data_IF_167804206041
#
_entry.id   IF_167804206041
#
_cell.length_a   1.000
_cell.length_b   1.000
_cell.length_c   1.000
_cell.angle_alpha   90.00
_cell.angle_beta   90.00
_cell.angle_gamma   90.00
#
_symmetry.space_group_name_H-M   'P 1'
#
loop_
_entity.id
_entity.type
_entity.pdbx_description
1 polymer ?
#
# COMPACT_ATOMS: atom_id res chain seq x y z
N UNK A 1 19.07 4.15 21.13
CA UNK A 1 17.67 4.11 20.22
C UNK A 1 17.72 2.72 19.66
N UNK A 2 17.10 1.67 19.97
CA UNK A 2 16.42 0.95 19.37
C UNK A 2 16.53 1.02 17.73
N UNK A 3 17.42 0.20 17.00
CA UNK A 3 16.86 -0.11 15.30
C UNK A 3 15.48 -0.55 15.08
N UNK A 4 14.98 0.32 14.29
CA UNK A 4 14.21 -0.22 13.07
C UNK A 4 14.41 -1.46 12.59
N UNK A 5 13.62 -2.42 13.05
CA UNK A 5 13.69 -4.14 12.00
C UNK A 5 13.05 -3.39 10.75
N UNK A 6 14.13 -3.62 9.53
CA UNK A 6 13.97 -3.14 8.32
C UNK A 6 12.60 -3.68 7.94
N UNK A 7 12.02 -2.39 7.04
CA UNK A 7 10.91 -2.48 6.46
C UNK A 7 10.56 -4.22 5.29
N UNK A 8 9.54 -4.69 5.88
CA UNK A 8 9.58 -5.79 5.08
C UNK A 8 9.00 -5.20 3.20
N UNK A 9 9.73 -5.77 2.33
CA UNK A 9 9.83 -5.95 1.25
C UNK A 9 8.74 -7.10 0.21
N UNK A 10 7.68 -6.92 -0.23
CA UNK A 10 6.59 -7.83 -0.36
C UNK A 10 6.85 -7.38 -2.38
N UNK A 11 6.05 -8.33 -2.94
CA UNK A 11 6.05 -8.22 -4.09
C UNK A 11 4.43 -8.77 -4.37
N UNK A 12 3.44 -7.82 -5.37
CA UNK A 12 2.13 -7.55 -5.60
C UNK A 12 1.96 -8.81 -6.58
N UNK A 13 0.93 -9.94 -6.33
CA UNK A 13 0.63 -11.10 -7.13
C UNK A 13 -0.66 -10.72 -7.72
N UNK A 14 -1.86 -10.49 -7.09
CA UNK A 14 -2.98 -10.03 -7.48
C UNK A 14 -3.90 -8.71 -6.66
N UNK A 15 -4.89 -8.04 -7.63
CA UNK A 15 -5.29 -7.09 -6.99
C UNK A 15 -6.76 -7.84 -6.69
N UNK A 16 -7.17 -7.64 -5.57
CA UNK A 16 -7.90 -8.12 -4.86
C UNK A 16 -9.49 -7.73 -4.88
N UNK A 17 -9.35 -6.93 -4.15
CA UNK A 17 -11.00 -5.98 -3.63
C UNK A 17 -9.76 -4.24 -3.87
N UNK A 18 -11.24 -3.47 -4.60
CA UNK A 18 -11.49 -1.75 -3.94
C UNK A 18 -12.11 -1.50 -2.88
N UNK A 19 -11.32 -0.55 -1.68
CA UNK A 19 -11.94 0.03 -0.96
C UNK A 19 -12.14 1.23 -1.54
N UNK A 20 -13.55 1.36 -1.47
CA UNK A 20 -14.06 2.65 -2.52
C UNK A 20 -14.50 3.62 -1.34
N UNK A 21 -13.51 4.03 -0.29
CA UNK A 21 -14.03 4.86 0.79
C UNK A 21 -12.86 6.31 0.70
N UNK A 22 -13.04 7.16 0.30
CA UNK A 22 -12.54 8.47 0.13
C UNK A 22 -11.64 8.38 -1.38
N UNK A 23 -11.41 9.62 -1.85
CA UNK A 23 -10.55 9.82 -3.13
C UNK A 23 -9.47 9.49 -3.05
N UNK A 24 -8.86 8.06 -2.28
CA UNK A 24 -7.74 7.58 -2.20
C UNK A 24 -7.86 6.38 -3.20
N UNK A 25 -8.48 5.90 -3.09
CA UNK A 25 -9.26 4.32 -3.70
C UNK A 25 -8.02 3.50 -3.21
N UNK A 26 -7.63 2.92 -1.94
CA UNK A 26 -6.59 1.92 -1.62
C UNK A 26 -7.01 0.42 -1.70
N UNK A 27 -6.27 -0.71 -2.18
CA UNK A 27 -7.20 -2.21 -2.39
C UNK A 27 -7.01 -3.07 -1.53
N UNK A 28 -7.11 -4.23 -0.91
CA UNK A 28 -6.80 -5.61 -1.04
C UNK A 28 -6.00 -5.97 -2.00
N UNK A 29 -4.32 -6.18 -1.60
CA UNK A 29 -3.21 -6.66 -2.62
C UNK A 29 -3.24 -7.72 -1.85
N UNK A 30 -3.25 -9.00 -3.21
CA UNK A 30 -2.25 -10.43 -2.55
C UNK A 30 -0.92 -10.11 -2.79
N UNK A 31 0.16 -10.27 -1.92
CA UNK A 31 1.06 -10.39 -2.22
C UNK A 31 2.23 -11.95 -1.85
N UNK A 32 3.69 -11.91 -2.06
CA UNK A 32 4.18 -13.37 -1.76
C UNK A 32 4.64 -13.31 -0.04
N UNK A 33 3.70 -12.34 0.77
CA UNK A 33 4.15 -12.80 2.31
C UNK A 33 2.54 -12.11 2.61
N UNK A 34 1.63 -12.79 1.73
CA UNK A 34 -0.10 -12.70 2.25
C UNK A 34 -0.69 -11.26 2.09
N UNK A 35 -1.29 -10.83 2.30
CA UNK A 35 -2.69 -9.51 2.14
C UNK A 35 -2.42 -8.18 2.96
N UNK A 36 -2.28 -7.13 2.07
CA UNK A 36 -1.86 -6.08 2.33
C UNK A 36 -3.38 -4.93 1.90
N UNK A 37 -3.59 -3.91 2.73
CA UNK A 37 -3.89 -2.85 2.19
C UNK A 37 -2.98 -1.46 1.57
N UNK A 38 -3.28 -1.77 0.40
CA UNK A 38 -2.20 -1.12 -0.36
C UNK A 38 -2.45 0.42 -0.81
N UNK A 39 -1.67 1.25 -0.34
CA UNK A 39 -1.98 3.03 -0.85
C UNK A 39 -0.95 2.87 -2.45
N UNK A 40 -1.06 3.23 -3.45
CA UNK A 40 -1.03 3.30 -4.77
C UNK A 40 -0.15 4.86 -5.22
N UNK A 41 0.91 4.80 -5.71
CA UNK A 41 1.40 5.94 -5.90
C UNK A 41 0.41 6.92 -6.71
N UNK A 42 0.09 6.72 -7.56
CA UNK A 42 -0.94 7.53 -8.41
C UNK A 42 -1.76 7.94 -7.70
N UNK A 43 -2.51 7.44 -6.84
CA UNK A 43 -3.75 7.65 -5.81
C UNK A 43 -3.45 9.38 -5.29
N UNK A 44 -4.11 10.12 -4.74
CA UNK A 44 -4.62 11.65 -4.51
C UNK A 44 -3.24 11.93 -3.58
N UNK A 45 -2.76 12.97 -3.60
CA UNK A 45 -1.28 13.77 -3.12
C UNK A 45 -0.06 12.81 -3.10
N UNK A 46 -0.20 11.57 -4.00
CA UNK A 46 1.05 10.93 -4.83
C UNK A 46 2.21 10.33 -3.58
N UNK A 47 3.45 10.38 -3.82
CA UNK A 47 4.29 10.17 -3.40
C UNK A 47 4.17 10.43 -1.37
N UNK A 48 3.00 11.51 -1.54
CA UNK A 48 3.50 12.63 0.10
C UNK A 48 2.73 11.28 0.87
N UNK A 49 1.63 11.24 0.37
CA UNK A 49 0.78 10.27 1.44
C UNK A 49 1.32 8.50 1.74
N UNK A 50 1.84 8.43 1.07
CA UNK A 50 2.67 7.31 0.97
C UNK A 50 3.62 7.42 2.06
N UNK A 51 4.93 8.41 1.66
CA UNK A 51 5.98 8.94 3.10
C UNK A 51 5.21 9.23 4.39
N UNK A 52 3.95 9.91 4.33
CA UNK A 52 3.24 10.59 5.30
C UNK A 52 2.43 8.67 6.18
N UNK A 53 2.14 7.96 5.65
CA UNK A 53 1.76 6.82 5.81
C UNK A 53 2.63 5.68 6.33
N UNK A 54 3.92 6.06 6.00
CA UNK A 54 5.42 5.36 6.51
C UNK A 54 5.46 6.16 7.48
N UNK A 55 5.69 7.39 7.79
CA UNK A 55 6.32 8.11 9.22
C UNK A 55 5.62 7.75 10.25
N UNK A 56 4.21 7.73 9.83
CA UNK A 56 2.65 7.64 10.99
C UNK A 56 2.94 6.10 11.45
N UNK A 57 3.15 5.44 10.43
CA UNK A 57 2.93 4.12 10.89
C UNK A 57 3.98 3.59 11.74
N UNK A 58 5.33 3.93 10.99
CA UNK A 58 6.49 3.81 12.21
C UNK A 58 6.10 4.36 13.26
N UNK A 59 5.94 5.63 13.64
CA UNK A 59 5.86 6.60 14.68
C UNK A 59 4.46 5.42 15.53
N UNK A 60 3.44 4.81 15.39
CA UNK A 60 2.62 4.12 16.28
C UNK A 60 3.05 3.07 16.47
N UNK A 61 4.23 2.23 15.85
CA UNK A 61 4.71 1.06 15.86
C UNK A 61 5.88 1.56 17.41
N UNK A 62 6.47 1.98 17.14
CA UNK A 62 7.09 2.85 18.43
C UNK A 62 6.26 3.45 19.49
N UNK A 63 5.03 3.49 19.39
CA UNK A 63 4.22 3.83 20.77
C UNK A 63 3.26 2.85 21.27
N UNK A 64 3.33 1.69 20.73
CA UNK A 64 2.69 0.26 20.87
C UNK A 64 1.43 0.32 20.73
N UNK A 65 1.01 1.20 19.35
CA UNK A 65 -0.49 1.37 19.08
C UNK A 65 -0.90 -0.02 18.62
N UNK A 66 -2.02 -0.40 18.34
CA UNK A 66 -2.64 -1.20 17.75
C UNK A 66 -2.84 -1.10 16.56
N UNK A 67 -2.00 -0.76 15.18
CA UNK A 67 -1.85 -0.69 14.04
C UNK A 67 -1.45 -1.93 12.95
N UNK A 68 -1.94 -2.09 11.91
CA UNK A 68 -1.35 -3.67 11.04
C UNK A 68 0.40 -3.12 10.83
N UNK A 69 0.63 -4.18 10.54
CA UNK A 69 2.12 -4.53 9.87
C UNK A 69 2.43 -3.59 8.95
N UNK A 70 3.49 -2.59 8.55
CA UNK A 70 3.82 -1.58 7.31
C UNK A 70 4.95 -2.84 6.63
N UNK A 71 4.69 -2.91 4.84
CA UNK A 71 5.42 -3.17 4.13
C UNK A 71 6.10 -2.59 2.81
N UNK A 72 6.79 -2.51 2.47
CA UNK A 72 6.76 -1.69 1.28
C UNK A 72 6.30 -2.72 -0.39
N UNK A 73 5.42 -2.33 -0.69
CA UNK A 73 4.41 -3.45 -1.59
C UNK A 73 5.50 -2.66 -3.08
N UNK A 74 6.45 -3.72 -3.52
CA UNK A 74 6.47 -3.66 -5.42
C UNK A 74 5.48 -4.32 -5.80
N UNK A 75 5.07 -3.37 -7.14
CA UNK A 75 4.25 -3.71 -8.25
C UNK A 75 4.99 -3.62 -9.00
N UNK A 76 4.26 -5.06 -10.11
CA UNK A 76 5.06 -5.40 -11.37
C UNK A 76 4.42 -4.64 -12.24
N UNK A 77 5.30 -4.43 -13.78
CA UNK A 77 4.13 -3.77 -14.61
C UNK A 77 2.86 -3.94 -15.14
N UNK A 78 2.99 -5.82 -15.13
CA UNK A 78 1.69 -6.06 -15.64
C UNK A 78 0.90 -6.00 -14.52
N UNK A 79 0.60 -5.44 -13.10
CA UNK A 79 -0.01 -5.64 -12.02
C UNK A 79 -1.22 -4.26 -12.64
N UNK A 80 -2.13 -4.94 -12.20
CA UNK A 80 -3.91 -3.94 -12.56
C UNK A 80 -4.15 -3.98 -14.02
N UNK A 81 -3.55 -4.72 -15.33
CA UNK A 81 -3.59 -4.38 -16.57
C UNK A 81 -5.34 -5.45 -17.10
N UNK A 82 -5.80 -5.94 -16.12
CA UNK A 82 -6.92 -6.59 -16.23
C UNK A 82 -7.91 -5.84 -15.41
N UNK A 83 -7.78 -4.40 -14.62
CA UNK A 83 -9.00 -3.68 -14.03
C UNK A 83 -9.51 -3.08 -14.66
N UNK A 84 -11.12 -3.57 -14.85
CA UNK A 84 -11.71 -2.67 -15.75
C UNK A 84 -12.28 -1.41 -15.79
N UNK A 85 -11.86 -1.16 -14.26
CA UNK A 85 -12.45 0.39 -13.84
C UNK A 85 -11.50 1.57 -13.97
N UNK A 86 -11.46 2.48 -15.54
CA UNK A 86 -10.56 3.26 -15.73
C UNK A 86 -9.72 4.26 -14.59
N UNK A 87 -10.63 4.04 -13.62
CA UNK A 87 -10.01 5.21 -12.77
C UNK A 87 -9.12 4.76 -11.21
N UNK A 88 -9.17 3.30 -11.45
CA UNK A 88 -8.26 2.84 -10.98
C UNK A 88 -7.13 2.12 -11.56
N UNK A 89 -7.30 2.11 -13.16
CA UNK A 89 -5.78 2.15 -13.88
C UNK A 89 -5.49 3.36 -14.25
N UNK A 90 -5.66 4.86 -13.62
CA UNK A 90 -5.19 5.53 -13.73
C UNK A 90 -4.20 5.68 -12.07
N UNK A 91 -4.89 5.59 -10.92
CA UNK A 91 -4.14 5.31 -9.79
C UNK A 91 -2.82 4.26 -9.42
N UNK A 92 -3.21 2.86 -10.75
CA UNK A 92 -2.18 1.87 -10.89
C UNK A 92 -0.82 2.08 -11.52
N UNK A 93 -0.78 3.28 -12.61
CA UNK A 93 -0.23 3.75 -13.21
C UNK A 93 1.28 4.21 -12.13
#
# INVERSE_FOLDING_TARGET
MADLPPLPRVTATRYVQPLREGGSLPAVVETDDGLYVVKFRGAGQGPRALVAELLVGLMATRLDLPVPALALVHLPPPFGRSEPDPEIQDVLR
#
